data_IF_086696054527
#
_entry.id   IF_086696054527
#
_cell.length_a   1.000
_cell.length_b   1.000
_cell.length_c   1.000
_cell.angle_alpha   90.00
_cell.angle_beta   90.00
_cell.angle_gamma   90.00
#
_symmetry.space_group_name_H-M   'P 1'
#
loop_
_entity.id
_entity.type
_entity.pdbx_description
1 polymer ?
#
# COMPACT_ATOMS: atom_id res chain seq x y z
N UNK A 1 16.55 9.61 2.97
CA UNK A 1 16.86 10.51 4.26
C UNK A 1 15.54 10.87 4.62
N UNK A 2 15.23 10.63 5.74
CA UNK A 2 13.76 11.37 6.44
C UNK A 2 13.93 12.62 6.36
N UNK A 3 12.71 13.26 5.14
CA UNK A 3 12.39 14.74 5.10
C UNK A 3 11.44 15.30 5.70
N UNK A 4 11.64 16.27 6.91
CA UNK A 4 10.37 16.50 8.01
C UNK A 4 9.78 17.76 7.36
N UNK A 5 9.80 18.20 6.37
CA UNK A 5 8.92 19.41 5.74
C UNK A 5 7.85 18.89 5.25
N UNK A 6 8.56 17.43 4.27
CA UNK A 6 7.41 16.80 3.62
C UNK A 6 5.92 15.91 4.82
N UNK A 7 6.50 15.47 5.72
CA UNK A 7 5.42 15.26 6.86
C UNK A 7 4.74 16.42 7.45
N UNK A 8 5.28 17.82 7.11
CA UNK A 8 4.51 19.21 7.75
C UNK A 8 3.58 19.15 6.94
N UNK A 9 3.79 19.19 5.32
CA UNK A 9 3.34 19.78 4.25
C UNK A 9 1.83 18.40 4.03
N UNK A 10 2.54 17.37 4.17
CA UNK A 10 1.22 16.33 4.47
C UNK A 10 0.29 16.31 5.48
N UNK A 11 0.68 16.77 6.90
CA UNK A 11 0.10 17.00 8.05
C UNK A 11 -1.22 18.50 7.41
N UNK A 12 -0.31 19.40 7.18
CA UNK A 12 -1.56 20.71 6.74
C UNK A 12 -2.73 20.10 5.61
N UNK A 13 -2.02 19.22 4.58
CA UNK A 13 -3.08 19.01 3.20
C UNK A 13 -4.13 17.93 3.87
N UNK A 14 -3.81 17.26 5.06
CA UNK A 14 -5.01 16.00 5.96
C UNK A 14 -5.67 17.05 6.72
N UNK A 15 -5.33 18.50 6.76
CA UNK A 15 -5.69 18.80 7.87
C UNK A 15 -7.14 19.88 7.16
N UNK A 16 -6.59 20.50 6.00
CA UNK A 16 -7.12 21.48 4.96
C UNK A 16 -8.77 20.50 4.42
N UNK A 17 -7.80 19.36 4.02
CA UNK A 17 -9.17 18.71 3.15
C UNK A 17 -9.97 17.82 4.16
N UNK A 18 -9.45 17.26 5.73
CA UNK A 18 -10.33 16.56 6.42
C UNK A 18 -10.52 17.70 7.81
N UNK A 19 -11.35 18.65 8.00
CA UNK A 19 -11.59 19.55 8.97
C UNK A 19 -11.64 18.58 10.28
N UNK A 20 -10.98 18.55 11.40
CA UNK A 20 -11.33 17.92 12.66
C UNK A 20 -10.56 16.58 12.73
N UNK A 21 -9.74 16.52 11.82
CA UNK A 21 -8.80 15.28 11.54
C UNK A 21 -7.46 16.02 12.53
N UNK A 22 -7.48 14.76 13.74
CA UNK A 22 -6.47 14.88 14.31
C UNK A 22 -4.54 14.45 13.72
N UNK A 23 -4.04 15.28 13.54
CA UNK A 23 -2.62 14.50 12.75
C UNK A 23 -1.21 14.44 13.65
N UNK A 24 -0.89 13.75 14.23
CA UNK A 24 0.54 13.66 14.23
C UNK A 24 1.16 12.97 13.74
N UNK A 25 2.27 13.70 13.40
CA UNK A 25 3.92 13.23 12.78
C UNK A 25 4.56 12.73 13.71
N UNK A 26 5.43 11.79 13.15
CA UNK A 26 6.81 11.16 13.71
C UNK A 26 7.81 10.78 12.74
N UNK A 27 8.95 10.95 12.80
CA UNK A 27 10.02 10.85 11.76
C UNK A 27 10.17 8.72 12.33
N UNK A 28 9.95 8.55 13.51
CA UNK A 28 10.53 7.29 13.75
C UNK A 28 8.79 6.50 14.19
N UNK A 29 8.30 5.36 13.44
CA UNK A 29 6.92 5.18 14.15
C UNK A 29 6.89 4.34 15.16
N UNK A 30 7.76 3.68 15.78
CA UNK A 30 8.06 3.06 17.43
C UNK A 30 7.67 3.87 18.18
N UNK A 31 7.76 5.90 18.03
CA UNK A 31 7.06 6.38 18.88
C UNK A 31 5.29 6.17 18.80
N UNK A 32 4.93 6.10 18.27
CA UNK A 32 3.00 5.91 18.35
C UNK A 32 2.82 4.49 17.77
N UNK A 33 3.53 3.68 17.57
CA UNK A 33 2.94 2.30 16.67
C UNK A 33 2.27 1.36 17.93
N UNK A 34 2.35 2.19 19.12
CA UNK A 34 1.57 1.19 20.64
C UNK A 34 -0.07 1.88 20.41
N UNK A 35 -0.43 3.12 19.64
CA UNK A 35 -1.59 3.86 19.82
C UNK A 35 -2.00 3.19 18.75
N UNK A 36 -1.86 2.56 17.46
CA UNK A 36 -2.09 2.39 16.54
C UNK A 36 -3.53 1.23 16.45
N UNK A 37 -4.59 1.26 15.51
CA UNK A 37 -4.95 -0.18 15.67
C UNK A 37 -5.22 -0.22 14.72
N UNK A 38 -4.77 0.81 12.96
CA UNK A 38 -4.43 0.11 12.01
C UNK A 38 -3.15 0.78 11.57
N UNK A 39 -2.21 -0.12 10.77
CA UNK A 39 -0.87 0.88 10.39
C UNK A 39 -1.10 0.50 8.93
N UNK A 40 -0.47 0.97 8.15
CA UNK A 40 -0.02 0.82 6.51
C UNK A 40 1.00 1.43 6.19
N UNK A 41 2.20 0.28 5.63
CA UNK A 41 3.54 0.48 5.64
C UNK A 41 3.15 0.50 3.91
N UNK A 42 4.43 1.44 3.29
CA UNK A 42 4.50 1.73 1.83
C UNK A 42 5.52 2.28 1.79
N UNK A 43 6.93 1.76 2.47
CA UNK A 43 8.31 1.74 1.97
C UNK A 43 9.02 1.65 1.35
N UNK A 44 9.96 1.71 1.26
CA UNK A 44 11.58 1.36 0.57
C UNK A 44 12.35 1.26 1.02
N UNK A 45 12.14 0.59 2.23
CA UNK A 45 13.29 0.22 3.15
C UNK A 45 14.12 -0.77 3.41
N UNK A 46 14.68 -1.27 2.31
CA UNK A 46 15.05 -2.64 1.74
C UNK A 46 15.96 -2.74 3.19
N UNK A 47 15.97 -4.20 3.58
CA UNK A 47 16.33 -4.54 4.67
C UNK A 47 16.37 -3.93 6.07
N UNK A 48 16.05 -2.83 6.12
CA UNK A 48 15.48 -2.36 7.94
C UNK A 48 14.33 -2.84 8.33
N UNK A 49 14.09 -2.70 9.37
CA UNK A 49 13.29 -3.08 10.42
C UNK A 49 11.94 -1.74 10.46
N UNK A 50 11.54 -1.42 10.27
CA UNK A 50 10.17 -0.59 9.73
C UNK A 50 9.84 -0.44 11.15
N UNK A 51 8.93 -1.45 11.29
CA UNK A 51 7.85 -1.96 12.43
C UNK A 51 8.25 -2.45 13.72
N UNK A 52 7.99 -2.90 14.98
CA UNK A 52 8.29 -3.61 15.46
C UNK A 52 6.87 -4.03 16.23
N UNK A 53 6.48 -5.61 16.04
CA UNK A 53 4.85 -6.09 16.11
C UNK A 53 5.46 -6.53 16.78
N UNK A 54 5.75 -6.27 18.12
CA UNK A 54 5.46 -6.77 19.45
C UNK A 54 5.38 -5.23 20.15
N UNK A 55 5.37 -4.60 19.95
CA UNK A 55 5.03 -2.88 20.00
C UNK A 55 3.45 -2.54 20.12
N UNK A 56 3.01 -3.34 18.80
CA UNK A 56 1.64 -3.16 18.53
C UNK A 56 0.18 -3.29 19.37
N UNK A 57 -0.68 -3.04 19.48
CA UNK A 57 -1.86 -3.06 19.94
C UNK A 57 -2.05 -4.94 19.50
N UNK A 58 -2.57 -5.17 20.80
CA UNK A 58 -3.96 -6.63 20.29
C UNK A 58 -4.65 -6.15 19.55
N UNK A 59 -4.99 -7.05 18.41
CA UNK A 59 -5.99 -6.92 17.96
C UNK A 59 -5.70 -5.85 16.64
N UNK A 60 -4.68 -5.22 16.32
CA UNK A 60 -4.23 -3.89 15.19
C UNK A 60 -4.21 -5.21 14.09
N UNK A 61 -4.69 -3.93 12.93
CA UNK A 61 -4.31 -4.74 11.53
C UNK A 61 -2.91 -3.64 10.94
N UNK A 62 -1.68 -4.90 10.18
CA UNK A 62 -1.06 -4.11 9.72
C UNK A 62 -1.22 -4.87 7.98
N UNK A 63 -0.98 -3.21 7.34
CA UNK A 63 -1.28 -3.16 6.18
C UNK A 63 -0.05 -3.33 5.44
N UNK A 64 0.47 -4.06 4.90
CA UNK A 64 2.17 -4.20 4.64
C UNK A 64 1.98 -4.48 2.80
N UNK A 65 2.35 -2.51 1.97
CA UNK A 65 2.14 -2.62 0.46
C UNK A 65 3.32 -2.67 0.18
N UNK A 66 4.43 -2.95 0.87
CA UNK A 66 5.95 -2.80 0.69
C UNK A 66 6.68 -3.90 0.09
N UNK A 67 7.38 -4.07 -0.71
CA UNK A 67 7.98 -4.48 -1.60
C UNK A 67 9.27 -4.54 -1.98
N UNK A 68 10.51 -5.63 -1.44
CA UNK A 68 10.20 -6.65 -0.72
C UNK A 68 9.08 -6.19 1.00
N UNK A 69 8.68 -7.19 1.37
CA UNK A 69 7.60 -7.17 2.27
C UNK A 69 8.38 -6.07 3.74
N UNK A 70 8.13 -5.19 4.56
CA UNK A 70 8.56 -5.03 5.60
C UNK A 70 8.20 -5.89 7.03
N UNK A 71 7.48 -6.73 7.17
CA UNK A 71 6.87 -7.69 8.26
C UNK A 71 7.46 -8.88 7.72
N UNK A 72 8.61 -10.36 8.00
CA UNK A 72 8.32 -10.69 7.93
C UNK A 72 7.26 -12.36 8.31
N UNK A 73 6.82 -12.68 7.87
CA UNK A 73 5.93 -14.09 8.39
C UNK A 73 6.47 -14.84 9.52
N UNK A 74 7.88 -15.00 9.78
CA UNK A 74 8.09 -15.66 10.85
C UNK A 74 7.82 -14.84 12.21
N UNK A 75 8.01 -13.30 12.18
CA UNK A 75 7.92 -12.33 13.10
C UNK A 75 6.29 -12.23 13.28
N UNK A 76 5.57 -11.84 12.22
CA UNK A 76 4.33 -12.04 12.57
C UNK A 76 3.18 -13.47 13.57
N UNK A 77 3.95 -14.38 13.48
CA UNK A 77 3.53 -15.47 13.83
C UNK A 77 3.97 -15.05 15.16
N UNK A 78 4.66 -14.92 15.64
CA UNK A 78 4.86 -14.22 17.20
C UNK A 78 4.09 -13.38 17.86
N UNK A 79 3.00 -12.80 16.89
CA UNK A 79 1.97 -11.99 17.44
C UNK A 79 0.54 -12.39 16.68
N UNK A 80 0.10 -13.72 16.68
CA UNK A 80 -1.49 -14.02 16.56
C UNK A 80 -2.38 -13.03 16.61
N UNK A 81 -2.48 -12.05 17.51
CA UNK A 81 -3.25 -11.50 17.65
C UNK A 81 -3.27 -9.82 17.02
N UNK A 82 -2.19 -9.93 15.80
CA UNK A 82 -2.20 -8.81 15.26
C UNK A 82 -2.48 -9.39 14.39
N UNK A 83 -2.88 -9.20 13.11
CA UNK A 83 -3.20 -9.41 11.56
C UNK A 83 -2.42 -8.98 10.89
N UNK A 84 -1.56 -8.98 10.14
CA UNK A 84 -1.01 -8.67 8.85
C UNK A 84 -1.09 -9.16 7.69
N UNK A 85 -1.56 -8.36 6.85
CA UNK A 85 -2.49 -8.59 5.73
C UNK A 85 -0.84 -8.16 4.38
N UNK A 86 -0.70 -8.68 3.37
CA UNK A 86 -0.02 -8.44 1.99
C UNK A 86 -1.24 -7.40 1.88
N UNK A 87 -0.99 -6.63 1.20
CA UNK A 87 -2.00 -5.40 0.20
C UNK A 87 -0.70 -5.19 -1.03
N UNK A 88 -2.18 -4.75 -1.70
CA UNK A 88 -1.59 -4.19 -3.24
C UNK A 88 -1.45 -5.07 -4.79
N UNK A 89 -2.54 -5.65 -4.13
CA UNK A 89 -3.21 -7.84 -5.09
C UNK A 89 -4.22 -7.28 -5.87
N UNK A 90 -3.95 -7.40 -7.68
CA UNK A 90 -5.41 -6.92 -8.13
C UNK A 90 -5.36 -8.07 -8.97
N UNK A 91 -6.76 -8.83 -8.86
CA UNK A 91 -7.18 -9.63 -9.79
C UNK A 91 -7.41 -8.94 -11.47
N UNK A 92 -6.79 -9.41 -12.49
CA UNK A 92 -7.26 -8.90 -13.45
C UNK A 92 -8.05 -9.28 -14.29
N UNK A 93 -9.19 -8.92 -15.42
CA UNK A 93 -10.09 -9.50 -15.87
C UNK A 93 -9.62 -10.48 -17.04
N UNK A 94 -10.06 -11.14 -17.48
CA UNK A 94 -10.17 -12.39 -18.35
C UNK A 94 -9.05 -13.70 -17.87
N UNK A 95 -8.65 -14.21 -18.97
CA UNK A 95 -7.82 -15.59 -18.85
C UNK A 95 -6.19 -14.72 -18.93
N UNK A 96 -5.55 -14.39 -17.98
CA UNK A 96 -4.11 -13.39 -17.98
C UNK A 96 -2.88 -14.72 -17.78
N UNK A 97 -2.57 -14.79 -18.80
CA UNK A 97 -0.71 -15.89 -18.48
C UNK A 97 0.45 -14.57 -18.63
N UNK A 98 0.82 -14.62 -17.34
CA UNK A 98 2.04 -13.70 -17.20
C UNK A 98 3.34 -14.73 -18.06
N UNK A 99 3.39 -15.90 -18.50
CA UNK A 99 4.45 -16.64 -18.92
C UNK A 99 5.92 -16.78 -18.14
N UNK A 100 5.36 -15.82 -16.56
CA UNK A 100 6.11 -16.88 -15.93
C UNK A 100 5.60 -16.47 -14.27
N UNK A 101 6.35 -17.21 -13.24
CA UNK A 101 5.63 -17.07 -11.87
C UNK A 101 6.54 -15.48 -11.32
N UNK A 102 5.40 -15.13 -10.87
CA UNK A 102 5.11 -13.42 -9.94
C UNK A 102 5.14 -13.62 -8.46
N UNK A 103 5.40 -15.00 -8.00
CA UNK A 103 5.02 -15.27 -6.80
C UNK A 103 3.46 -14.65 -6.08
N UNK A 104 2.56 -14.56 -6.98
CA UNK A 104 1.00 -14.50 -6.98
C UNK A 104 0.02 -15.04 -7.67
N UNK A 105 -0.92 -15.88 -6.56
CA UNK A 105 -1.96 -16.48 -7.35
C UNK A 105 -2.27 -16.26 -8.95
N UNK A 106 -3.33 -17.04 -9.86
CA UNK A 106 -3.53 -17.20 -11.06
C UNK A 106 -4.43 -15.99 -10.91
N UNK A 107 -4.17 -15.12 -12.36
CA UNK A 107 -4.96 -13.82 -12.44
C UNK A 107 -4.70 -12.28 -11.36
N UNK A 108 -3.88 -12.37 -10.74
CA UNK A 108 -3.24 -11.55 -9.88
C UNK A 108 -2.17 -11.28 -10.16
N UNK A 109 -2.17 -9.77 -9.89
CA UNK A 109 -0.96 -8.55 -10.38
C UNK A 109 -0.31 -8.21 -9.13
N UNK A 110 0.74 -7.48 -8.61
CA UNK A 110 0.87 -6.05 -8.18
C UNK A 110 0.10 -5.29 -8.78
N UNK A 111 -0.37 -4.27 -8.12
CA UNK A 111 -0.93 -3.19 -8.44
C UNK A 111 -0.24 -1.84 -9.84
N UNK A 112 0.93 -2.04 -9.57
CA UNK A 112 1.95 -1.12 -10.02
C UNK A 112 1.77 -1.90 -11.75
N UNK A 113 2.02 -3.18 -11.67
CA UNK A 113 2.06 -3.87 -13.49
C UNK A 113 0.23 -3.77 -13.49
N UNK A 114 -0.74 -3.92 -12.82
CA UNK A 114 -2.01 -3.98 -13.24
C UNK A 114 -2.23 -2.35 -13.87
N UNK A 115 -1.84 -1.64 -13.34
CA UNK A 115 -1.58 -0.14 -13.76
C UNK A 115 -1.27 0.23 -15.12
N UNK A 116 -0.15 -0.71 -15.68
CA UNK A 116 0.34 -0.44 -16.90
C UNK A 116 -1.29 -1.36 -17.70
N UNK A 117 -1.57 -2.64 -17.44
CA UNK A 117 -2.21 -3.21 -18.23
C UNK A 117 -3.74 -2.23 -18.07
N UNK A 118 -4.34 -1.94 -17.18
CA UNK A 118 -5.65 -1.04 -17.06
C UNK A 118 -5.71 0.00 -18.24
N UNK A 119 -4.09 1.06 -18.44
CA UNK A 119 -3.86 1.76 -19.45
C UNK A 119 -4.05 1.50 -20.26
N UNK A 120 -3.57 0.65 -20.92
CA UNK A 120 -3.33 -0.04 -22.79
C UNK A 120 -4.62 -0.61 -22.32
N UNK A 121 -5.51 -1.00 -21.57
CA UNK A 121 -6.88 -1.05 -22.20
C UNK A 121 -7.78 0.25 -22.48
N UNK A 122 -7.62 0.62 -21.62
CA UNK A 122 -7.77 1.90 -21.84
C UNK A 122 -7.47 3.05 -23.06
N UNK A 123 -6.81 2.63 -23.67
CA UNK A 123 -5.91 3.24 -24.75
C UNK A 123 -4.68 4.64 -24.75
N UNK A 124 -4.62 4.55 -23.20
CA UNK A 124 -3.54 5.36 -22.66
C UNK A 124 -2.11 5.17 -22.62
N UNK A 125 -1.10 5.97 -23.26
CA UNK A 125 -0.19 5.61 -23.63
C UNK A 125 0.70 6.57 -23.02
N UNK A 126 0.87 6.23 -21.93
CA UNK A 126 1.63 7.80 -21.26
C UNK A 126 2.49 7.80 -20.05
N UNK A 127 3.29 8.33 -19.88
CA UNK A 127 4.03 8.15 -18.05
C UNK A 127 2.94 8.49 -17.15
N UNK A 128 2.15 7.78 -16.79
CA UNK A 128 1.12 8.21 -15.89
C UNK A 128 1.41 8.45 -15.09
N UNK A 129 1.85 7.35 -14.06
CA UNK A 129 2.63 7.28 -12.82
C UNK A 129 4.18 7.03 -12.45
N UNK A 130 4.79 8.27 -12.86
CA UNK A 130 6.43 8.95 -12.51
C UNK A 130 6.47 9.43 -11.53
N UNK A 131 7.65 9.28 -10.68
CA UNK A 131 8.48 9.63 -9.97
C UNK A 131 7.84 10.40 -8.47
N UNK A 132 7.73 11.02 -7.74
CA UNK A 132 7.12 10.87 -6.29
C UNK A 132 5.53 11.92 -6.40
N UNK A 133 5.14 12.45 -7.53
CA UNK A 133 4.69 13.53 -7.57
C UNK A 133 3.28 12.37 -8.21
N UNK A 134 2.14 12.30 -6.98
CA UNK A 134 0.75 11.32 -7.03
C UNK A 134 -0.24 12.46 -6.74
N UNK A 135 -1.23 12.87 -7.57
CA UNK A 135 -2.33 13.43 -7.32
C UNK A 135 -3.14 13.02 -6.88
N UNK A 136 -4.33 13.25 -5.77
CA UNK A 136 -5.51 12.35 -5.64
C UNK A 136 -6.49 12.27 -6.87
N UNK A 137 -6.03 13.16 -7.99
CA UNK A 137 -6.98 12.92 -8.93
C UNK A 137 -6.83 11.74 -9.85
N UNK A 138 -5.70 11.85 -9.86
CA UNK A 138 -4.93 10.54 -10.92
C UNK A 138 -5.38 9.42 -10.13
N UNK A 139 -4.96 9.07 -8.88
CA UNK A 139 -5.80 8.34 -8.05
C UNK A 139 -7.19 7.68 -8.01
N UNK A 140 -7.92 8.89 -8.40
CA UNK A 140 -9.23 8.44 -8.52
C UNK A 140 -9.36 8.27 -9.70
N UNK A 141 -9.10 8.62 -10.75
CA UNK A 141 -8.94 8.18 -12.01
C UNK A 141 -8.34 6.85 -12.38
N UNK A 142 -7.35 6.90 -12.24
CA UNK A 142 -6.72 4.92 -12.39
C UNK A 142 -7.88 4.29 -11.97
N UNK A 143 -8.48 4.38 -10.93
CA UNK A 143 -9.43 3.47 -9.76
C UNK A 143 -10.60 3.50 -10.94
N UNK A 144 -11.40 4.76 -11.36
CA UNK A 144 -12.51 4.18 -12.28
C UNK A 144 -12.19 3.68 -13.63
N UNK A 145 -11.01 3.86 -13.90
CA UNK A 145 -10.56 3.09 -15.26
C UNK A 145 -10.34 1.41 -14.96
N UNK A 146 -10.01 1.15 -13.56
CA UNK A 146 -9.60 -0.48 -13.53
C UNK A 146 -11.13 -0.77 -13.38
N UNK A 147 -11.93 -0.14 -12.43
CA UNK A 147 -14.05 -0.36 -12.26
C UNK A 147 -14.64 -0.96 -13.89
N UNK A 148 -13.50 0.48 -14.97
CA UNK A 148 -14.79 0.12 -16.02
C UNK A 148 -14.02 -0.89 -16.81
N UNK A 149 -12.78 -1.04 -16.67
CA UNK A 149 -12.27 -2.55 -17.25
C UNK A 149 -12.44 -3.91 -16.43
N UNK A 150 -13.21 -3.87 -15.63
CA UNK A 150 -13.70 -4.94 -14.70
C UNK A 150 -12.40 -5.21 -13.37
N UNK A 151 -11.46 -5.15 -13.49
CA UNK A 151 -10.40 -5.08 -12.56
C UNK A 151 -10.70 -5.30 -11.12
N UNK A 152 -10.45 -6.29 -10.08
CA UNK A 152 -11.24 -6.47 -9.09
C UNK A 152 -10.14 -6.84 -7.68
N UNK A 153 -10.41 -5.85 -6.52
CA UNK A 153 -9.46 -5.97 -5.59
C UNK A 153 -8.82 -7.91 -5.28
N UNK A 154 -7.71 -8.18 -4.95
CA UNK A 154 -7.85 -9.76 -4.74
C UNK A 154 -8.06 -9.74 -3.31
N UNK A 155 -8.07 -11.10 -3.14
CA UNK A 155 -8.45 -11.84 -1.27
C UNK A 155 -6.98 -11.26 -0.69
N UNK A 156 -7.58 -11.19 0.81
CA UNK A 156 -6.25 -10.58 1.42
C UNK A 156 -5.45 -11.96 2.23
N UNK A 157 -4.41 -12.29 1.85
CA UNK A 157 -3.28 -12.67 1.84
C UNK A 157 -2.75 -12.34 3.65
N UNK A 158 -2.16 -12.91 4.38
CA UNK A 158 -1.73 -13.34 5.71
C UNK A 158 -0.97 -13.91 6.07
#
# INVERSE_FOLDING_TARGET
SIEPEKLLELKRTIQEETPGAEVTIATKAGDLISDCDLVITATSAFGQRVIDIAKCKPGAVICDVARPPDINPAEAALRPDVLVIESGEVIIPGDVDFGYDIGLPPKTSYACLAETACLAMDGRFEDYTLGRNITMERVKEIYKISQKHGFKLAGLRS
#
